data_IF_848394582370
#
_entry.id   IF_848394582370
#
_cell.length_a   1.000
_cell.length_b   1.000
_cell.length_c   1.000
_cell.angle_alpha   90.00
_cell.angle_beta   90.00
_cell.angle_gamma   90.00
#
_symmetry.space_group_name_H-M   'P 1'
#
loop_
_entity.id
_entity.type
_entity.pdbx_description
1 polymer ?
#
# COMPACT_ATOMS: atom_id res chain seq x y z
N UNK A 1 20.21 5.97 -22.60
CA UNK A 1 19.65 5.74 -21.39
C UNK A 1 18.82 6.92 -20.53
N UNK A 2 17.65 6.84 -20.99
CA UNK A 2 16.97 8.07 -20.11
C UNK A 2 16.69 7.50 -18.38
N UNK A 3 17.57 8.01 -17.99
CA UNK A 3 17.34 8.04 -16.32
C UNK A 3 15.87 8.70 -15.75
N UNK A 4 15.06 7.62 -15.57
CA UNK A 4 14.23 8.32 -15.23
C UNK A 4 14.34 8.86 -13.85
N UNK A 5 13.71 10.34 -13.87
CA UNK A 5 14.00 10.87 -12.73
C UNK A 5 12.81 11.27 -12.31
N UNK A 6 12.56 10.17 -10.79
CA UNK A 6 11.76 10.30 -10.15
C UNK A 6 11.01 10.88 -9.12
N UNK A 7 12.11 12.47 -8.94
CA UNK A 7 11.54 13.64 -8.52
C UNK A 7 10.75 14.44 -9.10
N UNK A 8 10.65 14.34 -11.01
CA UNK A 8 10.19 14.84 -12.10
C UNK A 8 8.73 14.01 -12.12
N UNK A 9 8.67 12.61 -11.90
CA UNK A 9 7.74 12.06 -12.00
C UNK A 9 6.60 11.86 -11.19
N UNK A 10 7.28 11.95 -9.38
CA UNK A 10 6.58 12.44 -8.78
C UNK A 10 6.12 14.02 -9.02
N UNK A 11 6.36 14.86 -8.91
CA UNK A 11 6.45 16.74 -9.79
C UNK A 11 5.56 16.99 -10.74
N UNK A 12 5.31 15.63 -11.48
CA UNK A 12 4.15 15.52 -13.07
C UNK A 12 2.94 15.01 -12.46
N UNK A 13 2.67 14.32 -11.61
CA UNK A 13 1.47 13.70 -11.22
C UNK A 13 -0.12 14.93 -10.90
N UNK A 14 -0.73 14.06 -11.76
CA UNK A 14 -2.27 15.38 -11.73
C UNK A 14 -3.11 15.30 -11.06
N UNK A 15 -3.71 15.86 -9.74
CA UNK A 15 -4.79 15.57 -8.48
C UNK A 15 -4.41 14.57 -8.03
N UNK A 16 -3.24 13.95 -7.23
CA UNK A 16 -3.32 12.37 -7.13
C UNK A 16 -3.68 12.32 -6.25
N UNK A 17 -4.52 10.99 -6.16
CA UNK A 17 -5.36 10.38 -5.10
C UNK A 17 -4.53 8.97 -4.31
N UNK A 18 -4.70 8.90 -3.35
CA UNK A 18 -3.71 8.24 -2.19
C UNK A 18 -4.75 6.75 -2.20
N UNK A 19 -4.30 5.28 -2.73
CA UNK A 19 -5.51 4.62 -2.45
C UNK A 19 -4.53 3.72 -1.77
N UNK A 20 -5.26 3.04 -0.28
CA UNK A 20 -4.52 1.99 0.89
C UNK A 20 -5.43 0.88 0.81
N UNK A 21 -4.53 -0.30 0.92
CA UNK A 21 -5.60 -1.52 1.15
C UNK A 21 -4.32 -2.28 2.13
N UNK A 22 -5.00 -1.89 3.45
CA UNK A 22 -4.10 -3.16 3.88
C UNK A 22 -4.27 -4.70 4.22
N UNK A 23 -3.41 -5.68 4.61
CA UNK A 23 -4.00 -6.73 4.45
C UNK A 23 -5.10 -7.01 5.88
N UNK A 24 -6.00 -8.17 5.79
CA UNK A 24 -6.92 -8.40 6.54
C UNK A 24 -7.76 -9.30 6.39
N UNK A 25 -8.98 -9.26 6.78
CA UNK A 25 -9.99 -9.85 6.91
C UNK A 25 -10.49 -10.42 5.23
N UNK A 26 -9.83 -11.64 4.92
CA UNK A 26 -10.52 -12.45 3.65
C UNK A 26 -9.49 -11.62 2.51
N UNK A 27 -8.24 -10.98 2.85
CA UNK A 27 -7.35 -10.29 2.16
C UNK A 27 -7.87 -9.08 0.73
N UNK A 28 -9.32 -9.06 1.20
CA UNK A 28 -10.12 -8.21 -0.01
C UNK A 28 -9.59 -6.77 -0.08
N UNK A 29 -9.04 -5.72 1.07
CA UNK A 29 -8.66 -4.87 0.81
C UNK A 29 -7.01 -4.53 -0.26
N UNK A 30 -6.08 -5.90 0.19
CA UNK A 30 -5.07 -6.15 -0.06
C UNK A 30 -5.37 -6.73 -1.81
N UNK A 31 -6.02 -7.56 -2.25
CA UNK A 31 -6.21 -7.95 -3.24
C UNK A 31 -7.09 -7.00 -4.14
N UNK A 32 -7.69 -5.96 -4.10
CA UNK A 32 -8.18 -5.13 -4.41
C UNK A 32 -7.22 -4.17 -5.02
N UNK A 33 -6.13 -3.72 -4.08
CA UNK A 33 -4.93 -2.63 -4.63
C UNK A 33 -3.74 -3.69 -5.61
N UNK A 34 -3.78 -5.14 -5.36
CA UNK A 34 -2.81 -5.83 -5.56
C UNK A 34 -3.29 -5.83 -7.43
N UNK A 35 -4.89 -6.25 -7.81
CA UNK A 35 -5.70 -6.06 -9.03
C UNK A 35 -5.43 -4.81 -9.85
N UNK A 36 -5.17 -3.61 -8.88
CA UNK A 36 -5.14 -2.32 -9.37
C UNK A 36 -3.31 -1.91 -10.06
N UNK A 37 -2.76 -2.79 -9.20
CA UNK A 37 -1.43 -2.53 -9.26
C UNK A 37 -1.06 -3.52 -10.61
N UNK A 38 -1.60 -4.89 -10.85
CA UNK A 38 -1.61 -5.21 -11.61
C UNK A 38 -1.86 -5.75 -13.19
N UNK A 39 -2.87 -4.80 -13.05
CA UNK A 39 -3.52 -4.47 -13.86
C UNK A 39 -3.24 -3.20 -15.02
N UNK A 40 -2.17 -2.54 -14.18
CA UNK A 40 -1.35 -0.98 -14.63
C UNK A 40 -0.37 -1.02 -14.69
N UNK A 41 0.74 -0.01 -15.44
CA UNK A 41 1.80 0.15 -15.27
C UNK A 41 2.71 1.27 -13.90
N UNK A 42 2.29 0.42 -12.66
CA UNK A 42 3.07 0.97 -11.49
C UNK A 42 4.07 0.98 -11.92
N UNK A 43 4.93 2.22 -10.86
CA UNK A 43 6.13 2.03 -10.59
C UNK A 43 6.60 2.58 -8.88
N UNK A 44 7.04 1.92 -8.41
CA UNK A 44 7.87 1.93 -6.73
C UNK A 44 8.51 3.24 -6.71
N UNK A 45 8.34 3.93 -5.98
CA UNK A 45 8.88 5.66 -6.16
C UNK A 45 9.57 5.75 -4.76
N UNK A 46 8.64 5.12 -3.20
CA UNK A 46 9.36 5.56 -2.33
C UNK A 46 8.79 4.11 -1.44
N UNK A 47 9.25 4.25 -0.26
CA UNK A 47 9.11 3.12 0.93
C UNK A 47 9.09 4.09 2.28
N UNK A 48 8.03 3.55 3.36
CA UNK A 48 8.14 3.68 4.40
C UNK A 48 9.18 2.90 5.12
N UNK A 49 9.79 3.36 6.70
CA UNK A 49 10.91 2.24 7.57
C UNK A 49 9.66 1.96 7.61
N UNK A 50 9.84 0.67 8.16
CA UNK A 50 8.87 -0.42 8.95
C UNK A 50 9.58 -0.57 10.86
N UNK A 51 10.75 -0.32 10.90
CA UNK A 51 10.92 -1.07 11.92
C UNK A 51 10.72 -0.07 13.18
N UNK A 52 10.12 1.10 13.45
CA UNK A 52 8.89 1.35 14.46
C UNK A 52 7.99 0.83 14.70
N UNK A 53 7.35 0.22 13.83
CA UNK A 53 5.88 -0.20 13.63
C UNK A 53 5.60 -1.85 13.58
N UNK A 54 6.89 -2.94 13.37
CA UNK A 54 6.93 -4.18 13.24
C UNK A 54 8.30 -5.04 14.04
N UNK A 55 8.26 -5.42 14.24
CA UNK A 55 8.66 -7.06 14.70
C UNK A 55 9.10 -7.80 13.63
N UNK A 56 10.36 -8.38 13.85
CA UNK A 56 10.81 -9.60 12.91
C UNK A 56 10.52 -10.83 13.67
N UNK A 57 9.21 -11.45 13.28
CA UNK A 57 8.56 -12.69 13.89
C UNK A 57 9.15 -14.02 13.73
N UNK A 58 9.59 -13.77 12.30
CA UNK A 58 9.90 -15.02 11.59
C UNK A 58 10.94 -15.38 11.91
N UNK A 59 11.65 -17.15 11.03
CA UNK A 59 13.25 -17.14 11.33
C UNK A 59 12.86 -18.39 10.34
N UNK A 60 13.98 -17.83 9.24
CA UNK A 60 14.44 -18.22 7.84
C UNK A 60 15.30 -19.15 8.05
N UNK A 61 14.97 -20.88 7.64
CA UNK A 61 15.92 -21.93 7.96
C UNK A 61 16.69 -21.99 5.98
N UNK A 62 17.90 -21.93 5.78
CA UNK A 62 18.79 -22.59 4.97
C UNK A 62 19.36 -23.19 5.22
N UNK A 63 19.60 -24.47 4.71
CA UNK A 63 20.56 -25.44 4.13
C UNK A 63 21.04 -25.62 6.11
N UNK A 64 20.27 -25.75 7.17
CA UNK A 64 20.44 -25.68 8.81
C UNK A 64 21.33 -24.87 9.41
N UNK A 65 20.82 -23.79 8.63
CA UNK A 65 21.41 -22.56 8.70
C UNK A 65 19.79 -21.45 9.84
N UNK A 66 19.70 -20.73 10.71
CA UNK A 66 18.85 -19.50 10.94
C UNK A 66 19.10 -18.36 10.70
N UNK A 67 18.30 -17.60 9.93
CA UNK A 67 18.62 -16.07 9.87
C UNK A 67 17.25 -15.58 10.18
N UNK A 68 17.63 -14.41 10.49
CA UNK A 68 15.99 -13.21 11.03
C UNK A 68 15.38 -13.41 9.97
N UNK A 69 14.39 -13.51 10.04
CA UNK A 69 12.90 -13.06 8.89
C UNK A 69 13.12 -11.66 8.36
N UNK A 70 12.79 -10.89 7.23
CA UNK A 70 12.21 -9.65 7.02
C UNK A 70 11.04 -8.93 7.76
N UNK A 71 11.91 -8.20 7.74
CA UNK A 71 10.68 -6.89 8.12
C UNK A 71 10.20 -6.74 6.66
N UNK A 72 8.42 -6.59 6.72
CA UNK A 72 7.50 -6.45 5.90
C UNK A 72 7.98 -5.31 5.56
N UNK A 73 7.77 -5.04 4.07
CA UNK A 73 7.76 -3.65 2.90
C UNK A 73 6.81 -3.11 3.30
N UNK A 74 6.87 -1.16 2.76
CA UNK A 74 5.83 -0.47 3.25
C UNK A 74 5.66 0.65 1.77
N UNK A 75 5.55 0.50 0.73
CA UNK A 75 5.59 0.95 -0.43
C UNK A 75 4.41 1.72 -0.84
N UNK A 76 5.34 2.76 -1.75
CA UNK A 76 4.58 3.97 -2.15
C UNK A 76 4.95 3.51 -4.18
N UNK A 77 4.37 3.48 -4.48
CA UNK A 77 3.65 3.16 -6.55
C UNK A 77 2.64 4.13 -6.69
N UNK A 78 3.07 4.48 -7.97
CA UNK A 78 2.41 5.71 -8.67
C UNK A 78 2.19 5.23 -10.02
N UNK A 79 0.87 5.09 -10.72
CA UNK A 79 0.53 4.71 -11.76
C UNK A 79 -0.34 6.33 -12.16
N UNK A 80 0.48 6.49 -13.67
CA UNK A 80 -0.14 7.92 -13.97
C UNK A 80 -0.94 7.12 -15.02
N UNK A 81 -2.58 7.60 -15.00
CA UNK A 81 -3.64 7.69 -15.66
C UNK A 81 -4.07 8.70 -17.34
N UNK A 82 -4.63 8.14 -18.04
CA UNK A 82 -5.43 8.93 -18.71
C UNK A 82 -6.27 9.67 -18.72
N UNK A 83 -6.96 10.29 -17.30
CA UNK A 83 -7.69 10.56 -16.61
C UNK A 83 -7.28 12.06 -15.97
N UNK A 84 -8.00 13.10 -15.15
CA UNK A 84 -7.59 13.99 -14.16
C UNK A 84 -7.35 13.81 -13.23
N UNK A 85 -6.70 12.69 -12.46
CA UNK A 85 -6.36 12.27 -11.61
C UNK A 85 -5.42 11.02 -11.97
N UNK A 86 -4.00 11.14 -11.50
CA UNK A 86 -2.97 9.96 -11.13
C UNK A 86 -3.22 9.18 -9.88
N UNK A 87 -2.35 8.31 -9.70
CA UNK A 87 -2.72 7.38 -8.18
C UNK A 87 -1.46 7.39 -7.34
N UNK A 88 -1.73 7.38 -6.41
CA UNK A 88 -0.48 7.11 -5.57
C UNK A 88 -0.86 5.88 -4.53
N UNK A 89 -0.31 4.82 -5.24
CA UNK A 89 -0.92 3.39 -4.19
C UNK A 89 0.00 3.10 -2.88
N UNK A 90 -0.55 3.01 -2.10
CA UNK A 90 0.42 2.78 -0.69
C UNK A 90 0.17 0.69 -0.40
N UNK A 91 0.98 0.44 -0.37
CA UNK A 91 1.02 -1.57 -0.24
C UNK A 91 1.90 -1.71 0.69
N UNK A 92 1.32 -2.08 2.25
CA UNK A 92 1.76 -3.03 3.01
C UNK A 92 1.54 -4.22 2.89
N UNK A 93 2.53 -4.67 3.18
CA UNK A 93 2.66 -6.71 3.07
C UNK A 93 2.08 -6.87 4.11
N UNK A 94 2.36 -6.18 5.36
CA UNK A 94 1.55 -6.79 6.73
C UNK A 94 0.95 -5.23 7.26
N UNK A 95 -0.17 -6.01 8.41
CA UNK A 95 -0.67 -4.95 9.84
C UNK A 95 0.24 -4.46 10.99
N UNK A 96 0.42 -3.61 11.02
CA UNK A 96 1.38 -3.15 12.44
C UNK A 96 0.93 -4.09 13.30
N UNK A 97 1.71 -3.81 14.49
CA UNK A 97 1.73 -4.82 15.34
C UNK A 97 1.79 -3.51 16.74
N UNK A 98 2.05 -2.73 16.64
CA UNK A 98 2.30 -1.46 17.32
C UNK A 98 2.33 0.01 16.87
N UNK A 99 1.55 1.11 17.73
CA UNK A 99 1.90 2.28 17.03
C UNK A 99 1.24 2.52 15.33
N UNK A 100 -0.15 1.72 15.36
CA UNK A 100 -0.56 2.06 14.22
C UNK A 100 -1.59 3.24 13.82
N UNK A 101 -1.57 4.17 14.60
CA UNK A 101 -1.90 5.06 14.60
C UNK A 101 -1.07 6.21 14.19
N UNK A 102 0.28 5.99 14.74
CA UNK A 102 1.69 6.71 14.49
C UNK A 102 2.09 6.17 13.05
N UNK A 103 1.80 4.90 12.52
CA UNK A 103 1.93 4.77 11.14
C UNK A 103 1.01 5.21 10.20
N UNK A 104 -0.25 5.27 10.44
CA UNK A 104 -1.65 6.58 9.87
C UNK A 104 -0.88 7.83 9.48
N UNK A 105 -0.18 8.38 10.65
CA UNK A 105 -0.05 9.72 10.30
C UNK A 105 1.21 10.01 9.79
N UNK A 106 2.47 9.21 10.00
CA UNK A 106 3.65 9.00 9.11
C UNK A 106 2.96 9.24 7.50
N UNK A 107 2.39 7.71 7.69
CA UNK A 107 1.71 7.74 5.88
C UNK A 107 0.89 9.25 5.25
N UNK A 108 0.14 9.57 5.82
CA UNK A 108 -0.66 10.39 5.91
C UNK A 108 0.10 12.18 5.46
N UNK A 109 1.30 12.03 6.29
CA UNK A 109 2.41 13.24 6.38
C UNK A 109 3.38 12.84 5.16
N UNK A 110 3.68 11.76 5.05
CA UNK A 110 4.35 11.75 3.55
C UNK A 110 3.83 12.06 2.33
N UNK A 111 2.15 11.43 2.50
CA UNK A 111 1.46 11.35 1.10
C UNK A 111 1.52 13.01 0.79
N UNK A 112 0.75 13.54 1.45
CA UNK A 112 0.80 15.08 1.68
C UNK A 112 1.91 16.21 1.26
N UNK A 113 3.27 15.97 1.67
CA UNK A 113 4.71 16.64 1.51
C UNK A 113 4.99 15.79 0.22
N UNK A 114 5.15 14.80 0.20
CA UNK A 114 5.76 14.19 -1.01
C UNK A 114 5.07 14.64 -2.05
N UNK A 115 3.77 13.59 -2.39
CA UNK A 115 2.76 13.48 -3.30
C UNK A 115 1.69 14.52 -3.58
N UNK A 116 1.98 15.37 -2.81
CA UNK A 116 0.81 16.74 -2.97
C UNK A 116 -0.90 15.93 -3.07
N UNK A 117 -1.29 14.90 -2.44
CA UNK A 117 -2.26 13.92 -2.46
C UNK A 117 -3.67 14.88 -2.48
N UNK A 118 -4.94 14.85 -2.58
CA UNK A 118 -5.82 15.70 -2.68
C UNK A 118 -7.21 14.52 -1.84
N UNK A 119 -7.15 13.34 -1.98
CA UNK A 119 -8.14 12.50 -2.08
C UNK A 119 -7.35 10.98 -1.23
N UNK A 120 -8.10 10.41 0.01
CA UNK A 120 -7.41 9.10 0.26
C UNK A 120 -8.56 8.31 -0.06
N UNK A 121 -8.62 7.05 -1.01
CA UNK A 121 -9.49 5.81 -0.96
C UNK A 121 -8.86 4.96 -0.25
N UNK A 122 -9.84 4.24 1.05
CA UNK A 122 -9.50 2.95 1.15
C UNK A 122 -10.14 2.06 1.22
N UNK A 123 -9.48 0.84 0.97
CA UNK A 123 -10.52 -0.54 1.16
C UNK A 123 -10.12 -1.42 2.36
N UNK A 124 -11.06 -1.86 2.88
CA UNK A 124 -11.27 -2.87 3.78
C UNK A 124 -12.63 -3.91 3.50
N UNK A 125 -12.59 -5.03 4.56
CA UNK A 125 -13.39 -5.74 4.54
C UNK A 125 -13.88 -5.95 6.57
N UNK A 126 -15.35 -6.13 6.33
CA UNK A 126 -15.81 -6.90 7.66
C UNK A 126 -16.37 -8.06 7.76
N UNK A 127 -16.84 -8.59 8.67
CA UNK A 127 -17.60 -9.79 8.74
C UNK A 127 -18.85 -9.27 9.07
N UNK A 128 -20.09 -9.77 8.08
CA UNK A 128 -21.68 -9.55 8.08
C UNK A 128 -22.15 -10.81 8.25
N UNK A 129 -23.64 -11.29 8.90
CA UNK A 129 -24.31 -12.15 8.22
C UNK A 129 -24.69 -11.79 6.80
N UNK A 130 -23.81 -12.47 5.92
CA UNK A 130 -24.46 -12.97 4.30
C UNK A 130 -24.28 -14.09 4.59
N UNK A 131 -26.45 -14.55 3.79
CA UNK A 131 -26.51 -16.29 3.36
C UNK A 131 -25.84 -16.26 2.18
N UNK A 132 -25.42 -17.61 1.66
CA UNK A 132 -24.86 -18.13 0.52
C UNK A 132 -25.65 -17.34 -1.11
N UNK A 133 -27.01 -17.26 -0.70
CA UNK A 133 -27.81 -17.25 -2.17
C UNK A 133 -28.03 -15.48 -1.87
N UNK A 134 -27.38 -14.24 -1.18
CA UNK A 134 -26.99 -13.05 -1.20
C UNK A 134 -25.98 -12.64 -1.59
N UNK A 135 -26.65 -11.77 -3.03
CA UNK A 135 -26.00 -11.20 -3.77
C UNK A 135 -24.84 -10.20 -2.77
N UNK A 136 -23.61 -10.25 -3.49
CA UNK A 136 -22.47 -9.68 -2.85
C UNK A 136 -22.66 -8.25 -2.95
N UNK A 137 -22.57 -7.58 -1.61
CA UNK A 137 -22.72 -5.76 -1.34
C UNK A 137 -21.58 -4.64 -1.53
N UNK A 138 -21.43 -4.04 -2.05
CA UNK A 138 -20.26 -3.05 -2.02
C UNK A 138 -20.93 -1.58 -1.38
N UNK A 139 -20.53 -0.96 -0.45
CA UNK A 139 -20.91 -0.06 0.60
C UNK A 139 -19.34 0.95 0.39
#
# INVERSE_FOLDING_TARGET
MTSFNLSQAIGSLKSPILVVGWPGLGNVASSCVRTLINSTNSVVVSALDPRDHFDIEDIEVKNGVCFPGKLPQLLFRIIVTNSDHDLVVFTPESQPQSESMELAHKLISVALSTFNIEKVITFAAISGAVEPEDDPKVS
#
